data_IF_282218876815
#
_entry.id   IF_282218876815
#
_cell.length_a   1.000
_cell.length_b   1.000
_cell.length_c   1.000
_cell.angle_alpha   90.00
_cell.angle_beta   90.00
_cell.angle_gamma   90.00
#
_symmetry.space_group_name_H-M   'P 1'
#
loop_
_entity.id
_entity.type
_entity.pdbx_description
1 polymer ?
#
# COMPACT_ATOMS: atom_id res chain seq x y z
N UNK A 1 -11.80 -21.69 0.34
CA UNK A 1 -10.35 -21.34 1.24
C UNK A 1 -10.34 -20.24 1.34
N UNK A 2 -10.05 -19.61 -0.59
CA UNK A 2 -9.39 -18.47 -0.50
C UNK A 2 -10.17 -17.57 -0.16
N UNK A 3 -11.66 -17.42 -0.53
CA UNK A 3 -12.43 -16.15 -0.17
C UNK A 3 -12.31 -16.57 1.28
N UNK A 4 -12.59 -17.02 2.27
CA UNK A 4 -12.44 -17.02 3.46
C UNK A 4 -11.25 -16.26 4.01
N UNK A 5 -10.14 -16.45 3.18
CA UNK A 5 -9.27 -15.79 3.72
C UNK A 5 -8.52 -14.33 3.74
N UNK A 6 -10.01 -14.23 1.87
CA UNK A 6 -9.94 -12.65 2.14
C UNK A 6 -10.69 -12.13 3.27
N UNK A 7 -12.20 -12.45 3.29
CA UNK A 7 -12.90 -11.92 4.18
C UNK A 7 -12.16 -11.66 5.84
N UNK A 8 -11.45 -12.50 5.92
CA UNK A 8 -10.39 -12.36 7.19
C UNK A 8 -9.66 -11.50 7.08
N UNK A 9 -8.75 -11.36 6.24
CA UNK A 9 -8.22 -10.31 5.65
C UNK A 9 -8.52 -8.62 6.28
N UNK A 10 -10.03 -8.84 4.86
CA UNK A 10 -10.58 -7.56 5.29
C UNK A 10 -10.66 -7.02 6.73
N UNK A 11 -11.64 -8.33 7.49
CA UNK A 11 -11.87 -8.24 8.74
C UNK A 11 -10.79 -7.53 9.79
N UNK A 12 -9.81 -8.71 9.99
CA UNK A 12 -8.68 -8.69 11.00
C UNK A 12 -8.06 -7.23 11.13
N UNK A 13 -7.82 -6.12 9.45
CA UNK A 13 -7.76 -4.85 9.12
C UNK A 13 -8.52 -4.05 8.90
N UNK A 14 -9.56 -3.94 9.30
CA UNK A 14 -10.47 -2.91 9.02
C UNK A 14 -9.96 -1.26 9.72
N UNK A 15 -9.86 -1.56 10.96
CA UNK A 15 -8.78 -0.17 11.50
C UNK A 15 -7.78 0.50 10.55
N UNK A 16 -6.97 -0.30 9.90
CA UNK A 16 -6.13 0.17 8.38
C UNK A 16 -6.62 1.04 7.42
N UNK A 17 -7.96 0.29 7.21
CA UNK A 17 -8.69 1.03 6.17
C UNK A 17 -9.59 1.47 6.17
N UNK A 18 -9.22 2.97 5.42
CA UNK A 18 -10.51 4.17 5.22
C UNK A 18 -11.85 3.35 4.67
N UNK A 19 -12.87 4.12 5.07
CA UNK A 19 -14.46 3.72 4.73
C UNK A 19 -14.50 3.31 3.40
N UNK A 20 -13.86 3.87 2.24
CA UNK A 20 -14.06 3.98 0.93
C UNK A 20 -13.53 2.64 0.85
N UNK A 21 -12.36 2.41 0.99
CA UNK A 21 -11.91 1.04 0.60
C UNK A 21 -12.23 -0.19 0.94
N UNK A 22 -12.88 -0.64 2.65
CA UNK A 22 -13.16 -1.18 3.37
C UNK A 22 -14.45 -1.38 2.46
N UNK A 23 -15.48 -0.41 1.94
CA UNK A 23 -16.41 -0.68 1.48
C UNK A 23 -16.64 -0.86 -0.14
N UNK A 24 -15.35 -0.67 -0.54
CA UNK A 24 -15.13 -1.56 -1.79
C UNK A 24 -15.02 -2.86 -1.80
N UNK A 25 -14.29 -3.31 -0.61
CA UNK A 25 -13.99 -4.92 -0.47
C UNK A 25 -15.41 -5.44 0.00
N UNK A 26 -15.17 -5.09 0.62
CA UNK A 26 -16.84 -5.62 1.28
C UNK A 26 -18.16 -5.87 0.48
N UNK A 27 -18.05 -4.69 -1.30
CA UNK A 27 -18.95 -4.44 -1.68
C UNK A 27 -18.33 -6.27 -2.83
N UNK A 28 -17.06 -5.98 -2.88
CA UNK A 28 -16.56 -6.82 -4.18
C UNK A 28 -17.14 -8.17 -3.54
N UNK A 29 -16.79 -8.82 -1.91
CA UNK A 29 -17.26 -10.20 -1.53
C UNK A 29 -18.79 -10.41 -1.78
N UNK A 30 -19.49 -9.22 -1.80
CA UNK A 30 -21.01 -9.38 -1.87
C UNK A 30 -21.03 -10.10 -3.28
N UNK A 31 -21.01 -9.45 -4.06
CA UNK A 31 -20.67 -9.76 -5.78
C UNK A 31 -20.26 -10.95 -6.16
N UNK A 32 -19.03 -11.40 -5.30
CA UNK A 32 -18.90 -12.75 -5.28
C UNK A 32 -19.61 -14.03 -4.86
N UNK A 33 -19.62 -13.69 -3.85
CA UNK A 33 -21.05 -14.30 -3.03
C UNK A 33 -22.26 -14.71 -3.80
N UNK A 34 -22.68 -13.46 -4.73
CA UNK A 34 -23.93 -13.16 -5.19
C UNK A 34 -23.62 -14.59 -6.95
N UNK A 35 -22.42 -14.44 -7.20
CA UNK A 35 -21.99 -14.63 -8.78
C UNK A 35 -21.54 -13.89 -9.73
N UNK A 36 -21.42 -12.54 -8.92
CA UNK A 36 -21.87 -11.30 -9.95
C UNK A 36 -19.99 -11.07 -10.26
N UNK A 37 -19.47 -12.08 -10.79
CA UNK A 37 -17.83 -12.06 -10.50
C UNK A 37 -17.12 -10.73 -11.49
N UNK A 38 -17.78 -10.28 -12.55
CA UNK A 38 -17.17 -9.52 -13.39
C UNK A 38 -17.39 -8.03 -12.40
N UNK A 39 -17.91 -7.63 -11.77
CA UNK A 39 -18.10 -6.65 -10.82
C UNK A 39 -17.31 -7.15 -9.16
N UNK A 40 -17.29 -7.93 -8.86
CA UNK A 40 -16.42 -8.30 -7.28
C UNK A 40 -14.83 -8.35 -8.09
N UNK A 41 -15.02 -8.42 -8.96
CA UNK A 41 -12.98 -8.08 -9.47
C UNK A 41 -13.19 -6.62 -9.93
N UNK A 42 -14.06 -5.67 -10.10
CA UNK A 42 -13.81 -4.14 -10.57
C UNK A 42 -13.80 -3.38 -9.22
N UNK A 43 -14.66 -4.33 -8.08
CA UNK A 43 -14.61 -3.26 -7.20
C UNK A 43 -13.24 -4.15 -6.09
N UNK A 44 -12.59 -5.13 -6.39
CA UNK A 44 -11.38 -5.58 -5.51
C UNK A 44 -10.58 -4.64 -6.21
N UNK A 45 -10.23 -4.51 -7.38
CA UNK A 45 -9.08 -3.90 -7.87
C UNK A 45 -9.31 -2.64 -7.74
N UNK A 46 -10.69 -1.40 -7.55
CA UNK A 46 -10.71 -0.28 -7.07
C UNK A 46 -10.48 -0.49 -5.36
N UNK A 47 -10.60 -1.13 -4.40
CA UNK A 47 -10.08 -1.56 -3.49
C UNK A 47 -8.84 -1.03 -3.23
N UNK A 48 -8.40 -2.11 -3.80
CA UNK A 48 -6.89 -2.53 -3.89
C UNK A 48 -6.23 -0.68 -4.36
N UNK A 49 -6.83 0.11 -5.30
CA UNK A 49 -5.90 1.08 -6.24
C UNK A 49 -6.34 2.16 -5.08
N UNK A 50 -7.43 2.07 -4.15
CA UNK A 50 -7.53 3.40 -3.47
C UNK A 50 -6.87 3.16 -1.89
N UNK A 51 -6.23 1.70 -1.62
CA UNK A 51 -5.38 1.50 -0.42
C UNK A 51 -4.17 2.14 -0.69
N UNK A 52 -3.96 1.83 -2.09
CA UNK A 52 -1.92 2.18 -2.31
C UNK A 52 -2.18 4.08 -2.26
N UNK A 53 -3.47 4.31 -3.28
CA UNK A 53 -3.42 5.49 -3.05
C UNK A 53 -3.27 6.40 -1.36
N UNK A 54 -4.10 5.73 -0.11
CA UNK A 54 -4.25 6.14 0.72
C UNK A 54 -2.65 5.69 1.59
N UNK A 55 -2.06 5.17 1.20
CA UNK A 55 -0.90 4.36 1.87
C UNK A 55 -0.10 5.56 1.09
N UNK A 56 -0.06 5.68 -0.12
CA UNK A 56 1.34 7.30 -0.74
C UNK A 56 0.73 8.48 -0.09
N UNK A 57 -0.64 8.83 -0.77
CA UNK A 57 -1.01 10.20 0.19
C UNK A 57 -0.93 11.08 1.30
N UNK A 58 -0.77 9.65 2.32
CA UNK A 58 -1.25 9.80 3.53
C UNK A 58 0.54 9.78 4.24
N UNK A 59 1.57 9.24 3.46
CA UNK A 59 3.74 9.15 3.31
C UNK A 59 3.88 10.44 3.57
N UNK A 60 5.18 10.91 4.09
CA UNK A 60 6.16 11.58 3.77
C UNK A 60 6.56 11.15 2.53
N UNK A 61 7.30 11.98 1.94
CA UNK A 61 8.35 12.07 0.63
C UNK A 61 9.63 10.60 0.84
N UNK A 62 10.23 9.83 -0.05
CA UNK A 62 11.03 9.06 0.52
C UNK A 62 12.34 9.40 0.47
N UNK A 63 13.08 9.14 1.17
CA UNK A 63 14.47 9.85 0.95
C UNK A 63 15.27 9.38 -0.14
N UNK A 64 15.66 10.55 -0.62
CA UNK A 64 16.33 10.77 -1.89
C UNK A 64 15.64 11.36 -3.13
N UNK A 65 14.59 10.84 -3.00
CA UNK A 65 12.86 11.81 -3.65
C UNK A 65 13.36 12.49 -4.58
N UNK A 66 13.28 13.21 -5.42
CA UNK A 66 13.36 14.83 -5.91
C UNK A 66 11.97 15.07 -5.31
N UNK A 67 12.03 16.45 -4.65
CA UNK A 67 10.24 16.91 -4.22
C UNK A 67 9.63 17.63 -4.83
N UNK A 68 10.17 18.23 -6.52
CA UNK A 68 9.20 18.31 -7.21
C UNK A 68 7.86 17.66 -7.94
N UNK A 69 9.10 16.48 -8.10
CA UNK A 69 8.01 15.41 -8.63
C UNK A 69 7.31 14.67 -7.33
N UNK A 70 7.55 14.47 -6.21
CA UNK A 70 6.97 14.25 -4.96
C UNK A 70 5.33 15.00 -4.74
N UNK A 71 5.54 16.20 -5.65
CA UNK A 71 4.32 17.25 -4.97
C UNK A 71 3.49 17.05 -6.43
N UNK A 72 4.25 16.64 -7.41
CA UNK A 72 3.43 16.33 -8.90
C UNK A 72 2.56 14.65 -8.50
N UNK A 73 3.20 13.87 -7.84
CA UNK A 73 2.74 12.64 -7.65
C UNK A 73 1.55 13.09 -6.21
N UNK A 74 1.84 13.61 -5.72
CA UNK A 74 0.75 13.95 -4.65
C UNK A 74 -0.67 14.72 -4.96
N UNK A 75 -0.86 15.97 -6.05
CA UNK A 75 -1.61 16.75 -6.34
C UNK A 75 -2.22 15.28 -7.42
N UNK A 76 -1.77 14.64 -8.26
CA UNK A 76 -2.05 13.39 -9.29
C UNK A 76 -3.23 12.69 -8.49
N UNK A 77 -2.56 11.98 -7.54
CA UNK A 77 -3.54 11.37 -6.26
C UNK A 77 -4.50 11.87 -5.95
N UNK A 78 -4.44 13.23 -5.67
CA UNK A 78 -5.78 14.03 -5.37
C UNK A 78 -6.62 14.12 -6.52
N UNK A 79 -6.76 14.00 -7.59
CA UNK A 79 -7.58 14.18 -8.38
C UNK A 79 -8.16 12.60 -9.00
N UNK A 80 -9.35 13.11 -8.97
CA UNK A 80 -10.24 11.96 -9.43
C UNK A 80 -9.50 11.48 -10.76
N UNK A 81 -9.48 12.09 -11.55
CA UNK A 81 -9.44 11.30 -13.35
C UNK A 81 -7.82 11.24 -13.34
N UNK A 82 -7.23 11.49 -12.39
CA UNK A 82 -5.40 11.33 -12.58
C UNK A 82 -4.83 9.90 -11.52
N UNK A 83 -5.85 9.81 -10.61
CA UNK A 83 -4.81 9.04 -9.41
C UNK A 83 -4.66 7.43 -9.63
N UNK A 84 -5.68 6.85 -10.70
CA UNK A 84 -5.92 5.20 -11.00
C UNK A 84 -4.22 5.21 -12.31
N UNK A 85 -3.95 6.61 -13.05
CA UNK A 85 -2.83 5.99 -13.47
C UNK A 85 -1.76 6.73 -12.91
N UNK A 86 -1.43 7.00 -11.55
CA UNK A 86 -0.66 7.40 -10.51
C UNK A 86 -0.22 6.38 -10.28
N UNK A 87 -1.41 5.98 -9.69
CA UNK A 87 -1.25 4.79 -8.38
C UNK A 87 -0.58 3.14 -9.48
N UNK A 88 -0.60 3.60 -10.55
CA UNK A 88 -0.05 2.44 -11.40
C UNK A 88 1.34 2.97 -11.58
N UNK A 89 1.46 4.23 -12.07
CA UNK A 89 2.76 4.45 -11.83
C UNK A 89 3.59 4.36 -10.71
N UNK A 90 3.23 4.54 -9.87
CA UNK A 90 3.96 4.04 -8.02
C UNK A 90 3.96 2.75 -8.37
N UNK A 91 3.76 2.09 -8.57
CA UNK A 91 3.82 0.74 -8.56
C UNK A 91 4.50 0.23 -9.80
N UNK A 92 4.62 0.43 -10.65
CA UNK A 92 5.96 0.37 -11.37
C UNK A 92 7.34 0.76 -10.96
N UNK A 93 7.23 1.97 -10.59
CA UNK A 93 8.58 2.55 -10.42
C UNK A 93 9.63 1.41 -9.56
N UNK A 94 10.75 1.43 -10.08
CA UNK A 94 11.71 0.72 -9.47
C UNK A 94 12.85 1.91 -9.24
N UNK A 95 13.64 1.36 -7.98
CA UNK A 95 14.92 1.90 -7.72
C UNK A 95 15.27 1.48 -8.27
N UNK A 96 16.93 2.32 -8.81
CA UNK A 96 17.80 2.37 -9.26
C UNK A 96 19.23 3.21 -8.65
N UNK A 97 19.69 2.75 -8.05
CA UNK A 97 20.88 3.59 -7.14
C UNK A 97 21.98 3.65 -8.09
N UNK A 98 22.13 3.09 -9.14
CA UNK A 98 23.62 3.12 -9.90
C UNK A 98 22.83 3.81 -11.37
N UNK A 99 21.63 4.27 -11.87
CA UNK A 99 21.06 5.54 -12.31
C UNK A 99 21.71 6.73 -12.44
N UNK A 100 21.99 7.58 -13.16
CA UNK A 100 22.30 8.54 -13.41
C UNK A 100 20.93 9.86 -14.26
N UNK A 101 19.88 10.50 -13.15
CA UNK A 101 20.21 10.83 -11.88
C UNK A 101 19.80 8.90 -11.36
N UNK A 102 19.61 8.39 -10.09
CA UNK A 102 19.55 7.83 -9.00
C UNK A 102 17.94 8.03 -9.04
N UNK A 103 17.32 6.78 -9.08
CA UNK A 103 15.75 6.93 -9.33
C UNK A 103 15.06 6.16 -7.69
N UNK A 104 14.99 6.42 -6.97
CA UNK A 104 14.21 6.10 -5.93
C UNK A 104 12.66 5.10 -6.20
N UNK A 105 12.02 4.45 -6.19
CA UNK A 105 10.97 3.59 -5.94
C UNK A 105 10.24 4.98 -4.52
N UNK A 106 8.76 4.56 -4.68
CA UNK A 106 7.58 5.54 -3.95
C UNK A 106 7.15 4.15 -3.15
N UNK A 107 7.28 3.37 -3.69
CA UNK A 107 6.34 1.84 -3.03
C UNK A 107 8.05 0.72 -2.68
N UNK A 108 7.85 0.28 -1.37
CA UNK A 108 8.60 -1.28 -0.96
C UNK A 108 7.31 -1.88 -1.33
N UNK A 109 8.05 -2.90 -2.17
CA UNK A 109 7.35 -4.08 -2.92
C UNK A 109 8.13 -5.46 -3.44
N UNK A 110 7.38 -6.22 -3.72
CA UNK A 110 8.21 -7.24 -4.27
C UNK A 110 8.20 -6.93 -5.63
N UNK A 111 8.94 -6.82 -6.96
CA UNK A 111 9.13 -6.40 -8.40
C UNK A 111 8.31 -7.84 -8.87
N UNK A 112 7.85 -9.30 -8.15
CA UNK A 112 7.27 -9.98 -9.15
C UNK A 112 5.93 -9.27 -9.14
N UNK A 113 5.54 -9.06 -7.83
CA UNK A 113 4.49 -7.92 -7.74
C UNK A 113 3.89 -7.18 -8.58
N UNK A 114 5.31 -6.24 -9.33
CA UNK A 114 5.60 -5.15 -10.60
C UNK A 114 4.87 -5.44 -11.25
N UNK A 115 5.79 -6.43 -11.76
CA UNK A 115 5.33 -7.36 -12.98
C UNK A 115 4.28 -7.92 -13.52
N UNK A 116 3.57 -8.53 -12.56
CA UNK A 116 2.26 -8.87 -12.54
C UNK A 116 1.29 -7.75 -12.21
N UNK A 117 1.17 -6.83 -11.96
CA UNK A 117 -0.02 -5.84 -12.20
C UNK A 117 -0.44 -4.90 -13.54
N UNK A 118 0.85 -5.00 -14.26
CA UNK A 118 0.27 -4.61 -15.26
C UNK A 118 -1.19 -6.04 -16.08
N UNK A 119 -0.84 -7.12 -15.88
CA UNK A 119 -1.75 -8.24 -16.12
C UNK A 119 -3.13 -7.94 -15.28
N UNK A 120 -2.89 -7.76 -14.26
CA UNK A 120 -4.43 -7.44 -13.01
C UNK A 120 -4.88 -6.14 -13.55
N UNK A 121 -4.24 -5.28 -14.34
CA UNK A 121 -4.71 -4.05 -14.97
C UNK A 121 -5.52 -3.96 -16.09
N UNK A 122 -4.78 -5.12 -17.01
CA UNK A 122 -5.28 -5.42 -18.03
C UNK A 122 -7.18 -6.15 -18.21
N UNK A 123 -6.91 -6.75 -17.16
CA UNK A 123 -8.08 -8.05 -16.91
C UNK A 123 -9.40 -6.84 -15.95
N UNK A 124 -8.78 -5.76 -15.44
CA UNK A 124 -9.73 -4.72 -15.00
C UNK A 124 -10.54 -3.73 -16.07
N UNK A 125 -9.70 -3.64 -17.09
CA UNK A 125 -9.78 -2.98 -18.39
C UNK A 125 -10.82 -3.67 -19.63
N UNK A 126 -10.86 -4.89 -19.26
CA UNK A 126 -11.09 -6.54 -19.87
C UNK A 126 -12.45 -6.43 -19.35
N UNK A 127 -12.99 -5.91 -18.03
CA UNK A 127 -14.20 -5.92 -17.18
C UNK A 127 -15.16 -4.62 -17.45
N UNK A 128 -14.37 -3.69 -17.49
CA UNK A 128 -15.17 -2.12 -17.99
C UNK A 128 -15.42 -2.30 -19.26
N UNK A 129 -14.84 -2.81 -19.90
CA UNK A 129 -15.44 -2.61 -21.56
C UNK A 129 -15.63 -3.80 -22.07
N UNK A 130 -16.23 -4.69 -21.38
CA UNK A 130 -17.27 -5.59 -21.62
C UNK A 130 -16.48 -6.07 -22.68
N UNK A 131 -15.48 -6.75 -22.73
CA UNK A 131 -14.83 -7.41 -24.03
C UNK A 131 -15.13 -8.67 -24.11
N UNK A 132 -14.75 -9.46 -25.31
CA UNK A 132 -15.35 -10.87 -24.94
C UNK A 132 -15.25 -11.69 -24.19
N UNK A 133 -13.90 -11.78 -23.11
CA UNK A 133 -13.56 -11.98 -22.26
C UNK A 133 -14.69 -12.21 -20.69
N UNK A 134 -14.72 -13.56 -20.76
CA UNK A 134 -15.36 -13.91 -19.32
C UNK A 134 -14.97 -13.84 -18.41
N UNK A 135 -15.01 -13.28 -17.41
CA UNK A 135 -15.00 -13.38 -15.72
C UNK A 135 -15.67 -13.98 -15.13
N UNK A 136 -14.69 -15.17 -14.56
CA UNK A 136 -15.40 -16.17 -13.58
C UNK A 136 -14.79 -16.23 -12.51
N UNK A 137 -15.39 -17.19 -11.66
CA UNK A 137 -14.85 -17.32 -9.88
C UNK A 137 -13.36 -17.32 -10.16
N UNK A 138 -12.90 -17.90 -10.96
CA UNK A 138 -10.88 -18.40 -10.87
C UNK A 138 -10.74 -17.35 -10.76
N UNK A 139 -11.01 -16.18 -12.12
CA UNK A 139 -10.17 -14.97 -11.97
C UNK A 139 -9.89 -14.08 -10.82
N UNK A 140 -11.34 -14.11 -10.03
CA UNK A 140 -11.77 -13.18 -8.68
C UNK A 140 -10.74 -14.15 -7.74
N UNK A 141 -10.35 -14.95 -7.72
CA UNK A 141 -9.71 -15.88 -7.00
C UNK A 141 -8.68 -15.85 -6.93
N UNK A 142 -7.95 -15.72 -7.63
CA UNK A 142 -6.99 -15.60 -8.19
C UNK A 142 -6.47 -14.27 -7.86
N UNK A 143 -7.00 -13.30 -7.63
CA UNK A 143 -7.14 -11.36 -7.66
C UNK A 143 -6.71 -11.35 -6.32
N UNK A 144 -7.70 -12.37 -5.36
CA UNK A 144 -7.80 -12.15 -3.84
C UNK A 144 -7.14 -13.30 -3.39
N UNK A 145 -6.36 -13.92 -4.17
CA UNK A 145 -5.02 -14.78 -3.49
C UNK A 145 -3.64 -13.84 -3.62
N UNK A 146 -3.50 -12.94 -4.78
CA UNK A 146 -2.89 -11.95 -4.72
C UNK A 146 -2.95 -11.01 -3.57
N UNK A 147 -3.96 -10.27 -3.29
CA UNK A 147 -4.48 -9.29 -2.40
C UNK A 147 -3.89 -10.11 -0.89
N UNK A 148 -4.67 -11.41 -0.66
CA UNK A 148 -3.97 -11.57 0.57
C UNK A 148 -2.56 -12.29 0.50
N UNK A 149 -1.76 -12.11 -0.47
CA UNK A 149 -0.64 -12.34 0.04
C UNK A 149 0.40 -10.97 0.46
N UNK A 150 0.00 -9.90 -0.68
CA UNK A 150 1.17 -9.04 -0.64
C UNK A 150 0.18 -7.59 -0.33
N UNK A 151 -0.74 -7.25 -0.27
CA UNK A 151 -1.55 -6.17 0.31
C UNK A 151 -1.24 -5.65 1.11
N UNK A 152 -1.00 -6.11 2.42
CA UNK A 152 -0.20 -5.55 3.92
C UNK A 152 1.22 -5.52 3.19
N UNK A 153 1.94 -5.85 2.51
CA UNK A 153 3.41 -6.00 2.47
C UNK A 153 3.92 -4.63 1.88
N UNK A 154 2.88 -4.14 1.17
CA UNK A 154 2.97 -2.84 0.24
C UNK A 154 3.22 -1.83 1.15
N UNK A 155 4.48 -1.32 1.01
CA UNK A 155 4.69 0.33 2.39
C UNK A 155 5.58 1.14 1.22
N UNK A 156 5.23 2.21 1.91
CA UNK A 156 6.48 3.27 0.91
C UNK A 156 7.69 3.36 1.50
N UNK A 157 8.06 3.33 0.28
CA UNK A 157 10.03 2.99 0.40
C UNK A 157 10.64 4.07 1.20
N UNK A 158 11.05 2.85 2.20
CA UNK A 158 12.17 3.68 3.49
C UNK A 158 10.97 4.06 4.69
N UNK A 159 9.37 3.26 4.56
CA UNK A 159 9.16 3.39 5.73
C UNK A 159 9.41 2.81 6.79
N UNK A 160 10.04 1.92 7.04
CA UNK A 160 10.48 1.50 8.63
C UNK A 160 11.54 2.36 8.61
N UNK A 161 12.63 2.60 8.14
CA UNK A 161 13.84 3.80 7.97
C UNK A 161 13.42 5.01 8.73
N UNK A 162 12.29 5.59 7.97
CA UNK A 162 11.72 7.05 8.33
C UNK A 162 11.27 6.81 10.02
N UNK A 163 10.31 6.04 9.93
CA UNK A 163 9.49 5.73 11.37
C UNK A 163 10.72 5.50 12.25
N UNK A 164 11.91 4.78 12.39
CA UNK A 164 12.43 4.73 13.29
C UNK A 164 13.42 5.90 13.48
N UNK A 165 13.58 6.62 12.35
CA UNK A 165 14.33 8.29 12.55
C UNK A 165 13.59 9.26 13.62
N UNK A 166 12.04 9.19 13.40
CA UNK A 166 11.04 9.90 14.20
C UNK A 166 11.11 9.70 15.39
N UNK A 167 11.02 8.24 15.91
CA UNK A 167 11.27 7.66 17.18
C UNK A 167 12.42 7.88 17.67
N UNK A 168 13.68 7.77 17.25
CA UNK A 168 15.10 8.63 17.74
C UNK A 168 14.75 10.04 17.97
N UNK A 169 14.35 10.88 17.10
CA UNK A 169 13.94 12.21 17.56
C UNK A 169 12.95 12.52 18.67
N UNK A 170 11.96 11.75 18.34
CA UNK A 170 11.21 11.97 19.63
C UNK A 170 11.96 11.83 20.91
N UNK A 171 12.62 10.80 21.12
CA UNK A 171 13.24 10.41 22.38
C UNK A 171 14.69 11.37 22.42
N UNK A 172 14.86 11.87 21.48
CA UNK A 172 15.92 12.85 21.52
C UNK A 172 15.61 14.20 22.57
N UNK A 173 15.68 14.48 23.67
CA UNK A 173 15.52 15.59 24.56
C UNK A 173 15.90 16.88 24.02
N UNK A 174 16.89 17.03 22.93
CA UNK A 174 17.65 18.11 22.44
C UNK A 174 16.22 18.49 21.33
N UNK A 175 15.17 18.08 20.75
CA UNK A 175 14.79 17.91 20.01
C UNK A 175 13.03 17.64 19.96
N UNK A 176 12.92 16.99 20.48
CA UNK A 176 11.18 16.92 21.66
C UNK A 176 10.92 16.93 22.83
N UNK A 177 9.91 17.95 23.63
CA UNK A 177 9.43 17.72 24.40
C UNK A 177 9.12 16.35 25.45
N UNK A 178 9.88 15.94 26.48
CA UNK A 178 9.64 15.16 27.81
C UNK A 178 7.83 15.13 27.68
N UNK A 179 6.89 16.12 27.40
CA UNK A 179 5.71 15.86 27.69
C UNK A 179 4.81 15.77 26.60
N UNK A 180 5.67 15.65 24.92
CA UNK A 180 4.65 15.15 23.99
C UNK A 180 4.44 13.57 23.75
N UNK A 181 3.51 13.60 23.02
CA UNK A 181 3.02 12.25 22.98
C UNK A 181 3.60 11.03 21.74
N UNK A 182 3.94 10.03 21.75
CA UNK A 182 4.84 9.36 21.19
C UNK A 182 3.17 8.38 20.45
N UNK A 183 2.16 8.55 20.64
CA UNK A 183 1.06 7.99 19.90
C UNK A 183 0.92 7.89 18.46
N UNK A 184 1.33 9.09 18.05
CA UNK A 184 0.90 9.40 16.79
C UNK A 184 2.03 7.99 15.78
N UNK A 185 3.57 8.05 16.42
CA UNK A 185 4.44 7.31 15.81
C UNK A 185 4.06 5.58 16.03
N UNK A 186 3.65 5.42 16.92
CA UNK A 186 2.97 4.16 17.18
C UNK A 186 1.88 3.45 16.50
N UNK A 187 1.02 4.65 16.34
CA UNK A 187 -0.36 4.48 15.39
C UNK A 187 0.37 3.86 14.02
N UNK A 188 1.52 4.79 13.60
CA UNK A 188 2.41 4.39 12.66
C UNK A 188 2.98 3.09 12.16
N UNK A 189 3.04 2.47 13.12
CA UNK A 189 3.75 1.18 12.93
C UNK A 189 3.35 -0.18 12.03
N UNK A 190 2.15 0.01 12.73
CA UNK A 190 1.71 -1.05 11.35
C UNK A 190 1.33 -0.98 10.35
N UNK A 191 1.10 0.14 9.92
CA UNK A 191 1.48 0.98 8.20
C UNK A 191 2.42 1.05 7.92
N UNK A 192 3.30 1.15 8.57
CA UNK A 192 4.94 1.36 7.67
C UNK A 192 5.95 0.44 8.03
N UNK A 193 5.70 -0.21 9.03
CA UNK A 193 6.47 -1.79 9.25
C UNK A 193 5.62 -2.99 8.81
N UNK A 194 6.30 -3.72 7.80
CA UNK A 194 5.90 -4.98 7.34
C UNK A 194 5.85 -5.92 8.83
N UNK A 195 4.77 -7.00 8.86
CA UNK A 195 4.62 -7.89 10.23
C UNK A 195 6.09 -8.95 9.61
N UNK A 196 6.62 -9.13 8.92
CA UNK A 196 8.26 -9.92 8.61
C UNK A 196 9.16 -9.37 9.06
N UNK A 197 9.17 -8.26 9.50
CA UNK A 197 10.15 -7.06 9.19
C UNK A 197 10.05 -6.26 11.19
N UNK A 198 9.37 -6.84 11.64
CA UNK A 198 8.73 -6.29 12.94
C UNK A 198 9.51 -6.58 13.99
N UNK A 199 10.43 -7.80 14.12
CA UNK A 199 11.82 -8.00 14.80
C UNK A 199 12.74 -6.98 14.63
N UNK A 200 12.86 -6.97 13.44
CA UNK A 200 14.10 -6.20 12.95
C UNK A 200 14.25 -4.69 13.07
N UNK A 201 12.49 -3.92 12.77
CA UNK A 201 12.24 -2.77 13.49
C UNK A 201 12.44 -2.27 15.12
N UNK A 202 12.23 -3.64 15.93
CA UNK A 202 12.19 -3.35 17.31
C UNK A 202 13.56 -3.44 17.87
N UNK A 203 14.57 -4.31 17.11
CA UNK A 203 15.96 -3.92 17.32
C UNK A 203 16.96 -2.65 17.07
N UNK A 204 16.06 -2.31 16.30
CA UNK A 204 16.20 -0.97 15.18
C UNK A 204 16.18 0.28 16.14
N UNK A 205 14.69 -0.32 16.94
CA UNK A 205 14.16 0.97 18.10
C UNK A 205 14.91 0.94 19.08
N UNK A 206 15.13 -0.47 19.79
CA UNK A 206 16.34 -0.63 21.01
C UNK A 206 17.29 0.48 20.92
N UNK A 207 17.97 0.08 19.31
CA UNK A 207 19.50 0.71 18.69
C UNK A 207 19.18 2.30 18.83
N UNK A 208 18.25 2.77 18.59
CA UNK A 208 18.13 4.32 18.17
C UNK A 208 17.64 5.10 19.72
N UNK A 209 17.44 3.95 20.20
CA UNK A 209 16.31 4.70 21.89
C UNK A 209 17.72 4.54 22.93
N UNK A 210 18.37 3.48 22.83
CA UNK A 210 19.85 3.16 23.62
C UNK A 210 20.47 4.46 24.06
N UNK A 211 20.01 4.95 24.89
CA UNK A 211 21.30 5.89 25.97
C UNK A 211 22.08 5.92 26.15
N UNK A 212 23.08 5.94 26.07
CA UNK A 212 24.21 5.74 26.55
C UNK A 212 25.05 7.07 27.79
#
# INVERSE_FOLDING_TARGET
MIINNFKKLIEENKSMLNELTLGLFEDSIRCFDAGIYRQAYLLAYQGFTQYIRNIVRDAKMPTGYDPNKWNSVQAKLKNEKEFDEQVFTCIQQKSCPTGTPPVVAILDMPDTLRNDFTFWRNRRNDCAHYKAYDINASHVLAFYSMLNQYMLKITVEGGMKYLLREFKDAFDPAKTSPKESIQPLVDKILLMVHPSEMNDFFDGLQSATSFH
#
